data_IF_884999577343
#
_entry.id   IF_884999577343
#
_cell.length_a   1.000
_cell.length_b   1.000
_cell.length_c   1.000
_cell.angle_alpha   90.00
_cell.angle_beta   90.00
_cell.angle_gamma   90.00
#
_symmetry.space_group_name_H-M   'P 1'
#
loop_
_entity.id
_entity.type
_entity.pdbx_description
1 polymer ?
#
# COMPACT_ATOMS: atom_id res chain seq x y z
N UNK A 1 23.26 -0.71 -75.49
CA UNK A 1 21.94 -0.88 -75.93
C UNK A 1 21.08 -0.18 -74.87
N UNK A 2 20.95 1.07 -74.51
CA UNK A 2 19.88 1.35 -74.28
C UNK A 2 18.83 1.24 -73.83
N UNK A 3 18.24 1.68 -72.90
CA UNK A 3 16.99 2.54 -72.89
C UNK A 3 16.84 2.68 -71.67
N UNK A 4 16.93 4.01 -70.75
CA UNK A 4 15.87 4.84 -70.67
C UNK A 4 14.86 5.12 -69.68
N UNK A 5 15.18 5.87 -68.58
CA UNK A 5 14.26 6.13 -67.69
C UNK A 5 12.96 6.95 -68.56
N UNK A 6 11.76 6.54 -67.57
CA UNK A 6 10.92 8.12 -66.73
C UNK A 6 10.64 7.87 -65.96
N UNK A 7 11.37 9.08 -64.86
CA UNK A 7 10.50 10.38 -64.48
C UNK A 7 9.08 10.52 -64.14
N UNK A 8 9.06 11.07 -63.20
CA UNK A 8 7.48 11.49 -62.30
C UNK A 8 6.97 10.91 -61.72
N UNK A 9 6.29 11.33 -60.32
CA UNK A 9 5.11 12.10 -60.57
C UNK A 9 5.45 12.35 -58.62
N UNK A 10 5.82 13.25 -58.42
CA UNK A 10 5.47 13.93 -56.48
C UNK A 10 4.34 14.10 -56.70
N UNK A 11 3.94 14.12 -55.61
CA UNK A 11 2.31 13.92 -55.34
C UNK A 11 2.34 15.03 -53.23
N UNK A 12 2.83 15.93 -53.45
CA UNK A 12 2.38 16.71 -52.03
C UNK A 12 1.12 16.34 -51.32
N UNK A 13 1.25 15.51 -50.46
CA UNK A 13 -0.33 15.39 -50.05
C UNK A 13 -0.09 16.47 -48.55
N UNK A 14 -0.11 17.84 -48.59
CA UNK A 14 -0.20 19.17 -47.41
C UNK A 14 -1.46 18.22 -46.45
N UNK A 15 -0.99 17.17 -45.56
CA UNK A 15 -1.89 17.25 -44.78
C UNK A 15 -2.11 18.38 -43.58
N UNK A 16 -2.63 19.32 -43.54
CA UNK A 16 -3.17 19.88 -42.78
C UNK A 16 -3.70 19.17 -41.56
N UNK A 17 -2.94 19.09 -40.40
CA UNK A 17 -2.75 18.53 -38.99
C UNK A 17 -3.65 19.87 -38.26
N UNK A 18 -4.95 19.33 -38.23
CA UNK A 18 -5.46 20.17 -36.72
C UNK A 18 -5.18 19.78 -35.95
N UNK A 19 -4.33 20.13 -35.04
CA UNK A 19 -4.38 20.04 -33.49
C UNK A 19 -5.18 20.92 -33.40
N UNK A 20 -6.36 19.80 -33.18
CA UNK A 20 -6.78 19.65 -31.41
C UNK A 20 -6.59 20.43 -30.29
N UNK A 21 -6.92 21.85 -29.40
CA UNK A 21 -6.45 21.75 -28.52
C UNK A 21 -6.62 20.48 -27.56
N UNK A 22 -5.55 20.14 -27.18
CA UNK A 22 -5.37 19.49 -25.72
C UNK A 22 -6.36 20.21 -24.40
N UNK A 23 -7.17 19.29 -24.49
CA UNK A 23 -8.27 19.85 -23.22
C UNK A 23 -7.23 18.53 -22.21
N UNK A 24 -6.47 19.39 -21.43
CA UNK A 24 -5.55 18.99 -20.11
C UNK A 24 -6.56 18.55 -19.55
N UNK A 25 -7.18 17.41 -18.97
CA UNK A 25 -7.73 17.13 -18.24
C UNK A 25 -7.54 17.58 -17.02
N UNK A 26 -8.18 17.77 -15.96
CA UNK A 26 -7.51 18.26 -14.74
C UNK A 26 -6.91 17.33 -13.89
N UNK A 27 -6.94 16.05 -14.07
CA UNK A 27 -6.78 14.72 -13.72
C UNK A 27 -5.03 14.48 -13.96
N UNK A 28 -4.58 15.11 -14.67
CA UNK A 28 -3.37 15.08 -15.13
C UNK A 28 -2.35 15.89 -14.73
N UNK A 29 -2.90 16.85 -13.39
CA UNK A 29 -1.59 17.61 -12.44
C UNK A 29 -1.68 16.65 -10.98
N UNK A 30 -2.12 15.32 -10.56
CA UNK A 30 -1.53 15.01 -9.47
C UNK A 30 -0.06 14.53 -9.40
N UNK A 31 0.67 14.93 -8.72
CA UNK A 31 1.97 14.12 -8.66
C UNK A 31 2.08 12.92 -9.04
N UNK A 32 3.08 12.32 -9.90
CA UNK A 32 3.30 10.95 -10.08
C UNK A 32 3.66 10.25 -8.86
N UNK A 33 3.01 9.11 -8.42
CA UNK A 33 3.02 8.15 -7.54
C UNK A 33 4.45 7.62 -7.39
N UNK A 34 5.79 8.19 -7.11
CA UNK A 34 7.40 7.89 -7.90
C UNK A 34 7.46 6.07 -6.27
N UNK A 35 6.55 5.95 -5.38
CA UNK A 35 6.65 4.98 -4.78
C UNK A 35 7.08 3.53 -5.97
N UNK A 36 7.66 2.68 -5.21
CA UNK A 36 7.85 1.28 -6.10
C UNK A 36 6.92 0.25 -5.30
N UNK A 37 6.75 -0.61 -6.14
CA UNK A 37 5.97 -1.42 -5.65
C UNK A 37 5.75 -2.22 -4.10
N UNK A 38 6.78 -2.33 -3.72
CA UNK A 38 7.17 -2.78 -2.77
C UNK A 38 6.38 -1.81 -1.82
N UNK A 39 6.89 -0.79 -1.72
CA UNK A 39 6.48 0.29 -0.85
C UNK A 39 4.83 0.46 -0.63
N UNK A 40 4.17 0.18 -2.25
CA UNK A 40 2.61 0.35 -2.18
C UNK A 40 1.81 -0.83 -1.66
N UNK A 41 2.58 -1.96 -1.53
CA UNK A 41 2.25 -3.12 -0.87
C UNK A 41 2.61 -2.88 0.45
N UNK A 42 3.39 -2.43 1.14
CA UNK A 42 3.67 -2.68 2.43
C UNK A 42 2.78 -1.48 3.24
N UNK A 43 2.40 0.00 2.36
CA UNK A 43 1.33 0.57 2.83
C UNK A 43 0.05 0.37 2.51
N UNK A 44 -0.39 0.00 1.66
CA UNK A 44 -1.83 -0.95 1.44
C UNK A 44 -1.81 -2.22 2.80
N UNK A 45 -0.88 -3.23 3.15
CA UNK A 45 -1.04 -3.70 4.23
C UNK A 45 -0.83 -3.32 5.53
N UNK A 46 -0.35 -2.31 5.98
CA UNK A 46 -0.25 -1.30 6.79
C UNK A 46 -1.48 -0.35 7.34
N UNK A 47 -2.12 0.09 6.32
CA UNK A 47 -3.16 0.24 6.08
C UNK A 47 -4.83 -0.81 6.90
N UNK A 48 -4.68 -1.58 6.09
CA UNK A 48 -5.77 -2.63 6.19
C UNK A 48 -5.24 -3.58 7.51
N UNK A 49 -3.76 -3.55 7.91
CA UNK A 49 -3.63 -4.25 9.43
C UNK A 49 -4.01 -3.23 10.57
N UNK A 50 -4.00 -1.43 10.59
CA UNK A 50 -3.95 -0.67 11.30
C UNK A 50 -5.95 -0.52 12.26
N UNK A 51 -6.56 -0.80 11.54
CA UNK A 51 -7.89 -1.02 11.75
C UNK A 51 -8.20 -2.46 12.58
N UNK A 52 -7.52 -3.65 12.08
CA UNK A 52 -8.05 -4.84 12.69
C UNK A 52 -7.28 -5.18 14.19
N UNK A 53 -5.61 -4.62 14.11
CA UNK A 53 -5.08 -4.77 15.31
C UNK A 53 -5.24 -3.73 16.28
N UNK A 54 -6.38 -2.82 15.94
CA UNK A 54 -7.27 -2.23 16.83
C UNK A 54 -8.14 -2.37 17.51
N UNK A 55 -8.79 -2.98 16.58
CA UNK A 55 -10.14 -3.91 17.43
C UNK A 55 -9.87 -5.00 18.15
N UNK A 56 -8.59 -5.38 18.12
CA UNK A 56 -8.33 -6.76 18.64
C UNK A 56 -7.84 -6.34 20.02
N UNK A 57 -6.84 -5.35 20.03
CA UNK A 57 -6.51 -4.38 21.34
C UNK A 57 -7.82 -4.13 21.93
N UNK A 58 -8.77 -3.62 21.48
CA UNK A 58 -9.93 -3.23 21.99
C UNK A 58 -10.73 -4.12 22.59
N UNK A 59 -10.97 -5.50 21.80
CA UNK A 59 -11.71 -6.72 22.30
C UNK A 59 -10.78 -7.08 23.55
N UNK A 60 -9.46 -7.42 23.59
CA UNK A 60 -8.67 -7.44 24.39
C UNK A 60 -8.95 -7.15 25.82
N UNK A 61 -9.18 -5.44 25.40
CA UNK A 61 -9.07 -4.86 27.08
C UNK A 61 -10.55 -4.79 27.57
N UNK A 62 -11.68 -5.09 26.62
CA UNK A 62 -12.66 -5.00 27.04
C UNK A 62 -13.22 -6.90 27.61
N UNK A 63 -12.39 -7.56 27.44
CA UNK A 63 -12.62 -8.85 28.38
C UNK A 63 -11.38 -8.79 29.65
N UNK A 64 -10.39 -8.33 29.77
CA UNK A 64 -9.45 -8.07 30.77
C UNK A 64 -9.58 -6.93 31.74
N UNK A 65 -10.04 -5.31 31.32
CA UNK A 65 -10.19 -4.81 32.03
C UNK A 65 -11.26 -4.07 32.68
N UNK A 66 -11.42 -3.40 34.29
CA UNK A 66 -12.84 -3.32 35.03
C UNK A 66 -13.23 -1.79 33.98
N UNK A 67 -14.31 -1.72 34.09
CA UNK A 67 -15.53 -0.72 33.60
C UNK A 67 -14.63 0.72 33.56
N UNK A 68 -14.32 0.68 35.05
CA UNK A 68 -13.99 2.20 35.28
C UNK A 68 -12.42 2.49 34.98
N UNK A 69 -11.45 1.31 34.54
CA UNK A 69 -10.55 1.94 33.90
C UNK A 69 -10.67 2.12 32.04
N UNK A 70 -11.92 1.12 31.74
CA UNK A 70 -11.91 1.24 30.56
C UNK A 70 -12.80 2.51 29.92
N UNK A 71 -13.60 2.97 31.56
CA UNK A 71 -14.09 4.48 31.05
C UNK A 71 -13.21 5.78 31.10
N UNK A 72 -11.62 5.25 32.16
CA UNK A 72 -10.89 6.33 31.64
C UNK A 72 -9.88 6.25 30.57
N UNK A 73 -10.08 5.27 30.14
CA UNK A 73 -8.86 5.07 28.74
C UNK A 73 -9.72 5.79 27.65
N UNK A 74 -11.21 5.81 27.76
CA UNK A 74 -12.09 6.96 26.42
C UNK A 74 -11.94 5.86 24.98
N UNK A 75 -12.10 4.50 25.23
CA UNK A 75 -11.45 3.82 24.13
C UNK A 75 -11.93 4.25 22.67
N UNK A 76 -13.26 4.95 22.60
CA UNK A 76 -13.98 5.18 21.71
C UNK A 76 -13.67 6.33 20.23
N UNK A 77 -12.53 7.13 21.69
CA UNK A 77 -11.95 8.13 21.24
C UNK A 77 -10.21 8.46 21.14
N UNK A 78 -10.13 6.97 21.55
CA UNK A 78 -8.32 6.78 21.99
C UNK A 78 -7.67 5.43 20.95
N UNK A 79 -8.96 4.91 20.23
CA UNK A 79 -8.65 4.23 19.25
C UNK A 79 -8.43 4.27 17.82
N UNK A 80 -9.22 5.50 17.42
CA UNK A 80 -8.72 5.85 15.49
C UNK A 80 -7.44 6.49 16.02
N UNK A 81 -6.89 6.89 16.73
CA UNK A 81 -5.68 8.09 17.37
C UNK A 81 -4.74 6.82 17.38
N UNK A 82 -4.66 5.71 18.22
CA UNK A 82 -3.86 4.36 17.53
C UNK A 82 -3.78 3.68 16.62
N UNK A 83 -5.01 3.68 15.98
CA UNK A 83 -5.19 3.03 14.43
C UNK A 83 -4.34 3.57 13.52
N UNK A 84 -4.61 5.30 13.31
CA UNK A 84 -3.24 6.12 12.11
C UNK A 84 -2.33 5.80 13.27
N UNK A 85 -1.47 6.02 14.29
CA UNK A 85 -0.04 6.01 14.83
C UNK A 85 0.06 4.86 13.99
N UNK A 86 -0.53 3.91 14.58
CA UNK A 86 0.38 2.28 14.20
C UNK A 86 0.48 2.55 12.29
N UNK A 87 -0.65 3.04 11.77
CA UNK A 87 -0.20 2.79 10.17
C UNK A 87 0.94 3.93 9.69
N UNK A 88 0.98 5.19 10.38
CA UNK A 88 2.07 6.06 10.56
C UNK A 88 3.50 5.31 10.44
N UNK A 89 3.43 4.52 11.98
CA UNK A 89 4.72 3.65 11.95
C UNK A 89 5.37 2.86 11.31
N UNK A 90 4.12 1.89 10.66
CA UNK A 90 4.06 0.89 10.07
C UNK A 90 4.71 1.46 8.54
N UNK A 91 4.41 2.30 8.02
CA UNK A 91 4.70 2.71 6.71
C UNK A 91 6.12 3.40 6.77
N UNK A 92 6.17 3.84 7.76
CA UNK A 92 7.60 4.14 8.19
C UNK A 92 8.69 3.35 8.24
N UNK A 93 8.59 2.17 8.45
CA UNK A 93 9.44 0.96 8.59
C UNK A 93 9.91 0.41 7.06
N UNK A 94 10.90 0.18 7.08
CA UNK A 94 11.56 -0.58 5.79
C UNK A 94 11.53 -2.01 6.01
N UNK A 95 10.30 -2.03 5.88
CA UNK A 95 9.97 -3.86 5.64
C UNK A 95 10.25 -4.38 4.35
N UNK A 96 10.80 -5.82 4.42
CA UNK A 96 11.52 -6.73 3.25
C UNK A 96 10.27 -6.92 2.53
N UNK A 97 10.72 -7.35 1.66
CA UNK A 97 9.43 -7.89 0.41
C UNK A 97 8.94 -9.31 1.33
N UNK A 98 9.90 -10.43 2.38
CA UNK A 98 9.29 -11.39 2.60
C UNK A 98 8.20 -10.61 3.97
N UNK A 99 8.46 -9.89 4.29
CA UNK A 99 7.84 -9.05 6.18
C UNK A 99 6.40 -8.78 5.12
N UNK A 100 6.36 -7.46 3.92
CA UNK A 100 5.48 -7.22 3.72
C UNK A 100 4.54 -8.99 2.99
N UNK A 101 4.89 -9.70 1.89
CA UNK A 101 4.30 -11.10 1.65
C UNK A 101 3.33 -11.65 3.52
N UNK A 102 4.16 -11.45 4.39
CA UNK A 102 3.95 -12.21 5.54
C UNK A 102 2.78 -11.25 5.74
N UNK A 103 2.87 -10.09 5.97
CA UNK A 103 1.32 -9.38 6.16
C UNK A 103 0.50 -9.69 5.62
N UNK A 104 0.26 -9.55 4.16
CA UNK A 104 -0.49 -9.87 2.98
C UNK A 104 -1.05 -11.11 3.01
N UNK A 105 -0.48 -12.08 3.46
CA UNK A 105 -1.03 -13.31 3.86
C UNK A 105 -1.91 -13.26 5.62
N UNK A 106 -0.94 -12.79 6.04
CA UNK A 106 -1.85 -12.76 7.65
C UNK A 106 -3.26 -12.18 7.25
N UNK A 107 -3.51 -11.22 6.84
CA UNK A 107 -4.38 -10.15 6.34
C UNK A 107 -5.73 -11.25 5.71
N UNK A 108 -4.96 -12.37 5.02
CA UNK A 108 -5.98 -12.94 3.93
C UNK A 108 -6.20 -13.73 4.82
N UNK A 109 -5.87 -14.69 5.11
CA UNK A 109 -5.71 -16.10 5.86
C UNK A 109 -6.83 -16.09 7.41
N UNK A 110 -6.37 -14.74 8.06
CA UNK A 110 -6.54 -14.41 9.53
C UNK A 110 -7.55 -14.03 9.74
N UNK A 111 -8.94 -14.23 10.16
CA UNK A 111 -9.74 -13.14 10.36
C UNK A 111 -9.73 -12.51 12.12
N UNK A 112 -10.06 -13.90 12.90
CA UNK A 112 -9.65 -14.46 13.88
C UNK A 112 -8.40 -13.54 14.94
N UNK A 113 -8.54 -12.59 15.96
CA UNK A 113 -7.49 -11.74 16.28
C UNK A 113 -6.17 -13.04 16.97
N UNK A 114 -6.32 -13.69 17.98
CA UNK A 114 -5.20 -14.68 18.42
C UNK A 114 -4.56 -15.31 17.18
N UNK A 115 -5.18 -15.49 16.54
CA UNK A 115 -4.83 -16.57 14.41
C UNK A 115 -3.77 -15.20 14.03
N UNK A 116 -4.21 -14.14 13.88
CA UNK A 116 -4.03 -12.88 13.02
C UNK A 116 -2.46 -12.74 13.93
N UNK A 117 -2.42 -12.05 14.83
CA UNK A 117 -1.12 -11.60 16.13
C UNK A 117 -0.17 -13.15 15.93
N UNK A 118 -0.73 -13.99 16.29
CA UNK A 118 0.68 -15.26 15.57
C UNK A 118 1.23 -15.34 14.43
N UNK A 119 0.11 -15.06 13.38
CA UNK A 119 0.57 -14.94 12.13
C UNK A 119 1.54 -14.00 12.13
N UNK A 120 1.54 -12.68 11.83
CA UNK A 120 2.24 -11.59 12.25
C UNK A 120 3.63 -11.83 13.07
N UNK A 121 3.95 -12.83 13.57
CA UNK A 121 4.68 -12.84 14.54
C UNK A 121 6.11 -13.47 13.61
N UNK A 122 5.65 -13.90 12.43
CA UNK A 122 6.18 -15.08 12.06
C UNK A 122 7.03 -13.68 11.07
N UNK A 123 6.92 -12.49 10.87
CA UNK A 123 7.21 -10.92 10.08
C UNK A 123 8.18 -10.79 10.96
N UNK A 124 8.48 -10.97 12.14
CA UNK A 124 9.67 -10.61 13.06
C UNK A 124 10.93 -10.95 12.32
N UNK A 125 12.01 -9.78 12.49
CA UNK A 125 13.56 -10.86 12.39
C UNK A 125 13.47 -11.82 13.24
N UNK A 126 14.14 -12.72 12.46
CA UNK A 126 14.73 -13.92 13.49
C UNK A 126 16.15 -13.45 14.63
N UNK A 127 15.64 -13.60 15.54
CA UNK A 127 16.95 -12.96 15.98
C UNK A 127 18.14 -14.69 15.16
N UNK A 128 19.48 -13.61 14.88
CA UNK A 128 20.14 -14.58 14.72
C UNK A 128 20.32 -15.74 15.70
N UNK A 129 20.48 -17.10 15.41
CA UNK A 129 20.67 -18.10 16.33
C UNK A 129 22.16 -17.94 16.61
N UNK A 130 22.41 -18.06 17.86
CA UNK A 130 23.94 -18.35 18.23
C UNK A 130 24.33 -19.21 17.65
N UNK A 131 25.66 -18.45 16.33
CA UNK A 131 26.39 -19.38 16.18
C UNK A 131 26.80 -20.65 17.06
N UNK A 132 27.29 -21.59 17.19
CA UNK A 132 27.68 -22.74 17.70
C UNK A 132 29.03 -23.00 17.80
#
# INVERSE_FOLDING_TARGET
MSRLVPAALCLALAACGHHAPATTDPADDLPADNRTEIEKRRDAACEALGPKLTACAVADARATMSPEVLAKLDVEKTAPVHTRKFIEQCQAQQLSSRQVRVYEVCLREESECEPLIACLDNARPQAAAPSP
#
